data_IF_486054510013
#
_entry.id   IF_486054510013
#
_cell.length_a   1.000
_cell.length_b   1.000
_cell.length_c   1.000
_cell.angle_alpha   90.00
_cell.angle_beta   90.00
_cell.angle_gamma   90.00
#
_symmetry.space_group_name_H-M   'P 1'
#
loop_
_entity.id
_entity.type
_entity.pdbx_description
1 polymer ?
2 polymer ?
3 non-polymer ?
4 water ?
#
# COMPACT_ATOMS: atom_id res chain seq x y z
N UNK A 1 -4.96 6.84 13.57
CA UNK A 1 -5.60 5.94 12.63
C UNK A 1 -4.79 5.79 11.34
N UNK A 2 -4.68 4.55 10.87
CA UNK A 2 -3.94 4.24 9.64
C UNK A 2 -4.76 4.56 8.41
N UNK A 3 -4.22 5.39 7.52
CA UNK A 3 -4.88 5.71 6.26
C UNK A 3 -4.11 5.19 5.07
N UNK A 4 -4.84 4.73 4.05
CA UNK A 4 -4.22 4.36 2.77
C UNK A 4 -3.87 5.59 1.98
N UNK A 5 -2.73 5.56 1.28
CA UNK A 5 -2.42 6.56 0.26
C UNK A 5 -2.05 5.84 -1.03
N UNK A 6 -2.34 6.46 -2.17
CA UNK A 6 -1.90 5.95 -3.47
C UNK A 6 -0.73 6.82 -3.89
N UNK A 7 0.43 6.22 -4.18
CA UNK A 7 1.54 7.04 -4.62
C UNK A 7 2.14 6.59 -5.94
N UNK A 8 2.78 7.55 -6.61
CA UNK A 8 3.25 7.42 -7.97
C UNK A 8 4.63 8.03 -8.07
N UNK A 9 5.50 7.38 -8.83
CA UNK A 9 6.87 7.88 -9.00
C UNK A 9 6.92 9.17 -9.81
N UNK A 10 7.72 10.13 -9.34
CA UNK A 10 8.00 11.35 -10.09
C UNK A 10 9.51 11.46 -10.26
N UNK A 11 9.98 12.50 -10.95
CA UNK A 11 11.42 12.70 -11.08
C UNK A 11 12.01 13.11 -9.72
N UNK A 12 11.29 13.94 -8.98
CA UNK A 12 11.75 14.42 -7.68
C UNK A 12 11.72 13.29 -6.64
N UNK A 13 10.65 12.52 -6.64
CA UNK A 13 10.51 11.38 -5.77
C UNK A 13 9.15 10.72 -5.97
N UNK A 14 8.17 11.13 -5.18
CA UNK A 14 6.81 10.58 -5.31
C UNK A 14 5.74 11.64 -5.09
N UNK A 15 4.56 11.40 -5.65
CA UNK A 15 3.38 12.13 -5.20
C UNK A 15 2.18 11.19 -5.18
N UNK A 16 1.05 11.68 -4.71
CA UNK A 16 -0.16 10.89 -4.73
C UNK A 16 -1.29 11.56 -3.99
N UNK A 17 -2.25 10.75 -3.53
CA UNK A 17 -3.45 11.25 -2.89
C UNK A 17 -4.02 10.20 -1.95
N UNK A 18 -4.94 10.63 -1.09
CA UNK A 18 -5.73 9.72 -0.27
C UNK A 18 -6.89 9.21 -1.12
N UNK A 19 -6.95 7.89 -1.36
CA UNK A 19 -8.08 7.40 -2.17
C UNK A 19 -9.44 7.60 -1.49
N UNK A 20 -9.47 7.76 -0.17
CA UNK A 20 -10.73 8.00 0.52
C UNK A 20 -11.04 9.50 0.66
N UNK A 21 -10.10 10.35 0.27
CA UNK A 21 -10.30 11.78 0.45
C UNK A 21 -10.08 12.47 -0.89
N UNK A 22 -11.18 12.58 -1.65
CA UNK A 22 -11.16 13.21 -2.96
C UNK A 22 -10.58 14.62 -2.89
N UNK A 23 -9.53 14.85 -3.67
CA UNK A 23 -8.94 16.17 -3.81
C UNK A 23 -7.75 16.41 -2.91
N UNK A 24 -7.43 15.44 -2.05
CA UNK A 24 -6.33 15.66 -1.11
C UNK A 24 -5.03 15.07 -1.64
N UNK A 25 -4.19 15.94 -2.21
CA UNK A 25 -2.93 15.52 -2.83
C UNK A 25 -1.70 15.92 -2.00
N UNK A 26 -0.58 15.27 -2.26
CA UNK A 26 0.64 15.48 -1.49
C UNK A 26 1.82 14.98 -2.29
N UNK A 27 3.03 15.28 -1.83
CA UNK A 27 4.24 14.91 -2.56
C UNK A 27 5.42 14.93 -1.62
N UNK A 28 6.49 14.24 -1.98
CA UNK A 28 7.69 14.20 -1.17
C UNK A 28 8.81 13.50 -1.89
N UNK A 29 10.03 13.75 -1.44
CA UNK A 29 11.24 13.24 -2.09
C UNK A 29 11.63 11.86 -1.57
N UNK A 30 11.25 11.58 -0.32
CA UNK A 30 11.52 10.28 0.29
C UNK A 30 10.23 9.77 0.89
N UNK A 31 10.22 8.50 1.30
CA UNK A 31 9.01 7.96 1.86
C UNK A 31 8.68 8.68 3.18
N UNK A 32 9.70 9.02 3.97
CA UNK A 32 9.47 9.78 5.19
C UNK A 32 8.95 11.19 4.89
N UNK A 33 9.43 11.76 3.79
CA UNK A 33 9.00 13.10 3.39
C UNK A 33 7.53 13.08 2.96
N UNK A 34 7.14 12.08 2.19
CA UNK A 34 5.80 12.08 1.64
C UNK A 34 4.77 11.69 2.72
N UNK A 35 5.18 10.96 3.75
CA UNK A 35 4.29 10.67 4.87
C UNK A 35 4.04 11.92 5.71
N UNK A 36 5.07 12.74 5.88
CA UNK A 36 4.89 14.00 6.57
C UNK A 36 4.01 14.92 5.76
N UNK A 37 4.24 14.96 4.45
CA UNK A 37 3.49 15.87 3.58
C UNK A 37 2.02 15.49 3.53
N UNK A 38 1.77 14.17 3.50
CA UNK A 38 0.42 13.61 3.50
C UNK A 38 -0.36 14.00 4.75
N UNK A 39 0.28 13.92 5.92
CA UNK A 39 -0.39 14.31 7.16
C UNK A 39 -0.77 15.79 7.11
N UNK A 40 0.15 16.58 6.60
CA UNK A 40 -0.05 18.02 6.45
C UNK A 40 -1.21 18.28 5.50
N UNK A 41 -1.20 17.60 4.36
CA UNK A 41 -2.25 17.75 3.35
C UNK A 41 -3.60 17.40 3.95
N UNK A 42 -3.64 16.28 4.68
CA UNK A 42 -4.83 15.83 5.36
C UNK A 42 -5.44 16.91 6.26
N UNK A 43 -4.61 17.51 7.11
CA UNK A 43 -5.11 18.47 8.10
C UNK A 43 -5.66 19.70 7.40
N UNK A 44 -4.89 20.23 6.46
CA UNK A 44 -5.30 21.41 5.71
C UNK A 44 -6.61 21.15 4.95
N UNK A 45 -6.75 19.93 4.43
CA UNK A 45 -7.88 19.58 3.58
C UNK A 45 -9.17 19.38 4.38
N UNK A 46 -9.08 18.69 5.51
CA UNK A 46 -10.23 18.45 6.38
C UNK A 46 -10.79 19.77 6.90
N UNK A 47 -9.91 20.68 7.31
CA UNK A 47 -10.34 21.96 7.83
C UNK A 47 -11.03 22.80 6.75
N UNK A 48 -10.57 22.68 5.51
CA UNK A 48 -11.23 23.35 4.40
C UNK A 48 -12.64 22.78 4.16
N UNK A 49 -12.78 21.45 4.18
CA UNK A 49 -14.10 20.81 4.04
C UNK A 49 -15.09 21.28 5.10
N UNK A 50 -14.61 21.38 6.34
CA UNK A 50 -15.45 21.78 7.46
C UNK A 50 -15.83 23.25 7.38
N UNK A 51 -14.91 24.08 6.90
CA UNK A 51 -15.17 25.50 6.74
C UNK A 51 -16.16 25.77 5.64
N UNK A 52 -16.12 24.96 4.58
CA UNK A 52 -16.98 25.16 3.41
C UNK A 52 -18.31 24.45 3.52
N UNK A 53 -18.41 23.49 4.43
CA UNK A 53 -19.63 22.71 4.62
C UNK A 53 -19.78 21.56 3.66
N UNK A 54 -18.64 21.04 3.20
CA UNK A 54 -18.61 19.94 2.22
C UNK A 54 -18.54 18.61 2.96
N UNK A 55 -18.97 17.50 2.32
CA UNK A 55 -18.91 16.18 2.96
C UNK A 55 -17.53 15.81 3.48
N UNK A 56 -17.47 15.26 4.68
CA UNK A 56 -16.24 14.77 5.27
C UNK A 56 -16.05 13.29 4.91
N UNK A 57 -14.80 12.87 4.67
CA UNK A 57 -14.59 11.46 4.33
C UNK A 57 -14.81 10.55 5.52
N UNK A 58 -15.10 9.27 5.25
CA UNK A 58 -15.23 8.27 6.28
C UNK A 58 -13.88 7.55 6.47
N UNK A 59 -13.72 6.85 7.61
CA UNK A 59 -12.50 6.08 7.85
C UNK A 59 -12.24 5.06 6.74
N UNK A 60 -11.04 4.46 6.72
CA UNK A 60 -10.69 3.52 5.64
C UNK A 60 -11.65 2.34 5.52
N UNK A 61 -11.93 1.97 4.27
CA UNK A 61 -12.91 0.95 3.92
C UNK A 61 -12.40 -0.51 4.03
N UNK A 62 -13.16 -1.42 3.43
CA UNK A 62 -12.78 -2.82 3.32
C UNK A 62 -11.56 -2.94 2.41
N UNK A 63 -10.58 -3.79 2.79
CA UNK A 63 -9.38 -4.00 1.96
C UNK A 63 -9.69 -4.31 0.51
N UNK A 64 -10.80 -5.01 0.27
CA UNK A 64 -11.24 -5.30 -1.09
C UNK A 64 -11.40 -4.04 -1.94
N UNK A 65 -11.81 -2.93 -1.31
CA UNK A 65 -12.05 -1.70 -2.08
C UNK A 65 -10.73 -1.15 -2.66
N UNK A 66 -9.62 -1.34 -1.96
CA UNK A 66 -8.33 -0.88 -2.48
C UNK A 66 -7.72 -1.86 -3.47
N UNK A 67 -7.83 -3.16 -3.17
CA UNK A 67 -7.31 -4.19 -4.06
C UNK A 67 -8.05 -4.16 -5.40
N UNK A 68 -9.33 -3.77 -5.37
CA UNK A 68 -10.10 -3.67 -6.61
C UNK A 68 -10.03 -2.29 -7.29
N UNK A 69 -9.33 -1.33 -6.69
CA UNK A 69 -9.27 0.04 -7.24
C UNK A 69 -8.40 0.12 -8.49
N UNK A 70 -9.04 0.36 -9.64
CA UNK A 70 -8.35 0.40 -10.93
C UNK A 70 -7.27 1.48 -11.03
N UNK A 71 -7.34 2.49 -10.19
CA UNK A 71 -6.35 3.59 -10.24
C UNK A 71 -4.97 3.07 -9.92
N UNK A 72 -4.89 2.04 -9.09
CA UNK A 72 -3.59 1.45 -8.80
C UNK A 72 -3.01 0.81 -10.07
N UNK A 73 -3.82 -0.01 -10.74
CA UNK A 73 -3.41 -0.68 -11.98
C UNK A 73 -3.04 0.31 -13.10
N UNK A 74 -3.86 1.34 -13.28
CA UNK A 74 -3.72 2.29 -14.39
C UNK A 74 -2.37 2.99 -14.57
N UNK A 75 -1.76 3.46 -13.48
CA UNK A 75 -0.68 4.40 -13.65
C UNK A 75 0.58 4.08 -12.85
N UNK A 76 0.68 2.85 -12.37
CA UNK A 76 1.85 2.46 -11.61
C UNK A 76 1.75 2.98 -10.20
N UNK A 77 0.56 2.89 -9.64
CA UNK A 77 0.31 3.33 -8.27
C UNK A 77 0.72 2.27 -7.26
N UNK A 78 1.21 2.73 -6.12
CA UNK A 78 1.56 1.85 -5.02
C UNK A 78 0.74 2.24 -3.80
N UNK A 79 0.25 1.25 -3.06
CA UNK A 79 -0.44 1.50 -1.79
C UNK A 79 0.53 1.70 -0.63
N UNK A 80 0.35 2.78 0.12
CA UNK A 80 1.12 3.02 1.31
C UNK A 80 0.20 3.28 2.49
N UNK A 81 0.80 3.50 3.66
CA UNK A 81 0.04 3.69 4.90
C UNK A 81 0.64 4.85 5.67
N UNK A 82 -0.23 5.76 6.12
CA UNK A 82 0.20 6.84 7.00
C UNK A 82 -0.65 6.83 8.28
N UNK A 83 0.02 6.99 9.41
CA UNK A 83 -0.63 7.18 10.70
C UNK A 83 -1.02 8.65 10.80
N UNK A 84 -2.29 8.90 11.07
CA UNK A 84 -2.82 10.24 11.24
C UNK A 84 -3.63 10.29 12.53
N UNK A 85 -3.33 11.26 13.40
CA UNK A 85 -4.06 11.42 14.65
C UNK A 85 -4.80 12.76 14.68
N UNK A 86 -6.11 12.74 14.34
CA UNK A 86 -6.93 13.95 14.26
C UNK A 86 -6.93 14.80 15.53
N UNK B 1 13.53 0.32 7.30
CA UNK B 1 13.64 -0.35 6.00
C UNK B 1 12.29 -0.38 5.28
N UNK B 2 12.31 -0.12 3.98
CA UNK B 2 11.12 -0.19 3.15
C UNK B 2 11.00 -1.56 2.48
N UNK B 3 9.89 -2.25 2.69
CA UNK B 3 9.61 -3.53 2.02
C UNK B 3 8.34 -3.49 1.18
N UNK B 4 8.46 -3.77 -0.13
CA UNK B 4 7.31 -4.03 -0.98
C UNK B 4 6.52 -5.25 -0.49
N UNK B 5 5.20 -5.22 -0.66
CA UNK B 5 4.38 -6.40 -0.41
C UNK B 5 3.39 -6.54 -1.56
N UNK B 6 3.02 -7.78 -1.89
CA UNK B 6 1.97 -8.05 -2.87
C UNK B 6 0.71 -8.39 -2.08
N UNK B 7 -0.44 -7.84 -2.49
CA UNK B 7 -1.68 -8.04 -1.75
C UNK B 7 -2.81 -8.56 -2.65
N UNK B 8 -3.47 -9.63 -2.20
CA UNK B 8 -4.56 -10.26 -2.93
C UNK B 8 -5.80 -10.42 -2.04
N UNK B 9 -6.96 -10.50 -2.68
CA UNK B 9 -8.23 -10.72 -1.97
C UNK B 9 -8.43 -12.18 -1.52
N UNK B 10 -9.03 -12.37 -0.35
CA UNK B 10 -9.66 -13.64 0.01
C UNK B 10 -11.13 -13.32 0.31
N UNK B 11 -11.97 -14.33 0.52
CA UNK B 11 -13.40 -14.07 0.82
C UNK B 11 -13.49 -13.20 2.07
N UNK B 12 -12.56 -13.48 2.97
CA UNK B 12 -12.47 -13.04 4.35
C UNK B 12 -11.86 -11.64 4.49
N UNK B 13 -10.96 -11.31 3.58
CA UNK B 13 -10.10 -10.17 3.75
C UNK B 13 -9.03 -10.19 2.67
N UNK B 14 -7.79 -10.39 3.07
CA UNK B 14 -6.66 -10.33 2.13
C UNK B 14 -5.57 -11.26 2.60
N UNK B 15 -4.65 -11.59 1.69
CA UNK B 15 -3.40 -12.21 2.08
C UNK B 15 -2.33 -11.71 1.12
N UNK B 16 -1.10 -12.19 1.29
CA UNK B 16 -0.04 -11.74 0.41
C UNK B 16 1.31 -12.22 0.89
N UNK B 17 2.37 -11.59 0.37
CA UNK B 17 3.73 -11.96 0.70
C UNK B 17 4.70 -10.83 0.37
N UNK B 18 5.92 -10.97 0.89
CA UNK B 18 7.04 -10.10 0.57
C UNK B 18 7.79 -10.67 -0.63
N UNK B 19 7.68 -10.03 -1.81
CA UNK B 19 8.38 -10.55 -3.00
C UNK B 19 9.89 -10.66 -2.81
N UNK B 20 10.47 -9.87 -1.91
CA UNK B 20 11.92 -9.95 -1.68
C UNK B 20 12.28 -10.96 -0.59
N UNK B 21 11.26 -11.61 -0.02
CA UNK B 21 11.49 -12.57 1.06
C UNK B 21 10.71 -13.85 0.77
N UNK B 22 11.38 -14.81 0.14
CA UNK B 22 10.73 -16.05 -0.21
C UNK B 22 10.27 -16.75 1.04
N UNK B 23 9.02 -17.19 1.03
CA UNK B 23 8.47 -17.95 2.13
C UNK B 23 7.76 -17.10 3.17
N UNK B 24 7.85 -15.78 3.07
CA UNK B 24 7.22 -14.92 4.08
C UNK B 24 5.83 -14.48 3.64
N UNK B 25 4.81 -15.08 4.24
CA UNK B 25 3.42 -14.85 3.87
C UNK B 25 2.65 -14.20 5.02
N UNK B 26 1.59 -13.48 4.69
CA UNK B 26 0.77 -12.85 5.73
C UNK B 26 -0.68 -12.82 5.29
N UNK B 27 -1.58 -12.50 6.22
CA UNK B 27 -2.99 -12.38 5.89
C UNK B 27 -3.70 -11.54 6.93
N UNK B 28 -4.94 -11.16 6.64
CA UNK B 28 -5.71 -10.36 7.57
C UNK B 28 -7.11 -10.13 7.05
N UNK B 29 -7.84 -9.24 7.71
CA UNK B 29 -9.25 -9.08 7.43
C UNK B 29 -9.70 -7.63 7.23
N UNK B 30 -9.10 -6.74 7.98
CA UNK B 30 -9.44 -5.33 7.95
C UNK B 30 -8.33 -4.53 7.29
N UNK B 31 -8.63 -3.30 6.90
CA UNK B 31 -7.61 -2.46 6.29
C UNK B 31 -6.41 -2.29 7.22
N UNK B 32 -6.69 -2.09 8.51
CA UNK B 32 -5.62 -1.84 9.47
C UNK B 32 -4.70 -3.07 9.63
N UNK B 33 -5.24 -4.26 9.35
CA UNK B 33 -4.47 -5.50 9.47
C UNK B 33 -3.33 -5.60 8.47
N UNK B 34 -3.42 -4.89 7.35
CA UNK B 34 -2.48 -5.09 6.24
C UNK B 34 -1.07 -4.79 6.69
N UNK B 35 -0.82 -3.54 7.09
CA UNK B 35 0.54 -3.16 7.49
C UNK B 35 0.96 -3.87 8.77
N UNK B 36 0.03 -3.95 9.74
CA UNK B 36 0.31 -4.65 11.00
C UNK B 36 0.72 -6.11 10.81
N UNK B 37 -0.11 -6.87 10.08
CA UNK B 37 0.14 -8.31 9.95
C UNK B 37 1.32 -8.58 9.02
N UNK B 38 1.50 -7.73 8.03
CA UNK B 38 2.69 -7.85 7.15
C UNK B 38 3.95 -7.75 8.00
N UNK B 39 3.98 -6.76 8.89
CA UNK B 39 5.13 -6.51 9.73
C UNK B 39 5.38 -7.62 10.75
N UNK B 40 4.32 -8.20 11.29
CA UNK B 40 4.45 -9.31 12.22
C UNK B 40 4.96 -10.57 11.52
N UNK B 41 4.45 -10.84 10.33
CA UNK B 41 4.90 -12.00 9.56
C UNK B 41 6.40 -11.88 9.27
N UNK B 42 6.85 -10.66 9.01
CA UNK B 42 8.25 -10.41 8.77
C UNK B 42 9.06 -10.76 10.01
N UNK B 43 8.61 -10.24 11.15
CA UNK B 43 9.33 -10.47 12.41
C UNK B 43 9.41 -11.96 12.72
N UNK B 44 8.29 -12.67 12.54
CA UNK B 44 8.26 -14.11 12.76
C UNK B 44 9.26 -14.80 11.83
N UNK B 45 9.23 -14.43 10.55
CA UNK B 45 10.05 -15.08 9.54
C UNK B 45 11.56 -14.91 9.75
N UNK B 46 11.99 -13.65 9.92
CA UNK B 46 13.41 -13.35 10.12
C UNK B 46 13.94 -14.02 11.40
N UNK B 47 13.14 -14.01 12.46
CA UNK B 47 13.57 -14.62 13.72
C UNK B 47 13.76 -16.14 13.56
N UNK B 48 12.90 -16.78 12.79
CA UNK B 48 13.03 -18.20 12.47
C UNK B 48 14.31 -18.48 11.68
N UNK B 49 14.57 -17.65 10.67
CA UNK B 49 15.78 -17.80 9.87
C UNK B 49 17.00 -17.70 10.76
N UNK B 50 17.00 -16.71 11.65
CA UNK B 50 18.14 -16.48 12.53
C UNK B 50 18.29 -17.61 13.56
N UNK B 51 17.16 -18.08 14.08
CA UNK B 51 17.15 -19.22 14.99
C UNK B 51 17.80 -20.46 14.39
N UNK B 52 17.52 -20.71 13.12
CA UNK B 52 18.06 -21.89 12.44
C UNK B 52 19.44 -21.62 11.84
N UNK B 53 19.88 -20.37 11.90
CA UNK B 53 21.10 -19.93 11.23
C UNK B 53 21.04 -20.06 9.72
N UNK B 54 19.86 -19.88 9.14
CA UNK B 54 19.68 -19.93 7.67
C UNK B 54 19.99 -18.57 7.04
N UNK B 55 20.40 -18.54 5.75
CA UNK B 55 20.69 -17.25 5.12
C UNK B 55 19.51 -16.28 5.14
N UNK B 56 19.83 -15.00 5.32
CA UNK B 56 18.80 -13.97 5.35
C UNK B 56 18.48 -13.57 3.93
N UNK B 57 17.24 -13.12 3.69
CA UNK B 57 16.84 -12.72 2.34
C UNK B 57 17.70 -11.56 1.81
N UNK B 58 17.94 -11.52 0.51
CA UNK B 58 18.67 -10.42 -0.09
C UNK B 58 17.91 -9.11 0.15
N UNK B 59 18.63 -7.97 0.21
CA UNK B 59 17.99 -6.69 0.47
C UNK B 59 16.79 -6.41 -0.46
N UNK B 60 15.77 -5.72 0.03
CA UNK B 60 14.57 -5.51 -0.79
C UNK B 60 14.81 -4.51 -1.93
N UNK B 61 14.17 -4.71 -3.08
CA UNK B 61 14.17 -3.71 -4.15
C UNK B 61 13.31 -2.51 -3.75
N UNK B 62 13.52 -1.38 -4.42
CA UNK B 62 12.57 -0.26 -4.34
C UNK B 62 11.20 -0.73 -4.81
N UNK B 63 10.14 -0.36 -4.08
CA UNK B 63 8.79 -0.83 -4.40
C UNK B 63 8.40 -0.63 -5.87
N UNK B 64 8.80 0.49 -6.47
CA UNK B 64 8.36 0.78 -7.84
C UNK B 64 8.98 -0.17 -8.87
N UNK B 65 10.05 -0.86 -8.51
CA UNK B 65 10.59 -1.90 -9.37
C UNK B 65 9.63 -3.07 -9.61
N UNK B 66 8.59 -3.20 -8.78
CA UNK B 66 7.66 -4.32 -8.93
C UNK B 66 6.39 -3.94 -9.63
N UNK B 67 6.30 -2.70 -10.09
CA UNK B 67 5.04 -2.18 -10.64
C UNK B 67 4.50 -3.04 -11.81
N UNK B 68 5.36 -3.58 -12.64
CA UNK B 68 4.84 -4.38 -13.76
C UNK B 68 4.91 -5.89 -13.50
N UNK B 69 4.90 -6.30 -12.24
CA UNK B 69 5.11 -7.72 -11.93
C UNK B 69 3.90 -8.53 -12.37
N UNK B 70 4.13 -9.52 -13.25
CA UNK B 70 3.05 -10.33 -13.81
C UNK B 70 2.24 -11.08 -12.74
N UNK B 71 2.84 -11.37 -11.59
CA UNK B 71 2.11 -12.07 -10.53
C UNK B 71 0.93 -11.22 -10.04
N UNK B 72 1.11 -9.90 -10.01
CA UNK B 72 0.05 -8.97 -9.64
C UNK B 72 -1.06 -8.95 -10.68
N UNK B 73 -0.67 -8.82 -11.94
CA UNK B 73 -1.62 -8.84 -13.05
C UNK B 73 -2.38 -10.16 -13.14
N UNK B 74 -1.67 -11.29 -13.01
CA UNK B 74 -2.30 -12.60 -13.21
C UNK B 74 -3.39 -12.98 -12.19
N UNK B 75 -3.25 -12.52 -10.95
CA UNK B 75 -4.22 -12.92 -9.95
C UNK B 75 -4.85 -11.74 -9.21
N UNK B 76 -4.88 -10.58 -9.86
CA UNK B 76 -5.62 -9.44 -9.35
C UNK B 76 -5.06 -8.86 -8.06
N UNK B 77 -3.74 -8.84 -7.93
CA UNK B 77 -3.11 -8.30 -6.73
C UNK B 77 -2.71 -6.84 -6.88
N UNK B 78 -2.39 -6.19 -5.76
CA UNK B 78 -1.85 -4.84 -5.82
C UNK B 78 -0.52 -4.75 -5.10
N UNK B 79 0.25 -3.74 -5.46
CA UNK B 79 1.57 -3.54 -4.89
C UNK B 79 1.49 -2.53 -3.73
N UNK B 80 1.94 -2.94 -2.55
CA UNK B 80 2.01 -2.03 -1.41
C UNK B 80 3.44 -1.94 -0.90
N UNK B 81 3.65 -1.16 0.15
CA UNK B 81 4.92 -1.20 0.87
C UNK B 81 4.68 -0.84 2.32
N UNK B 82 5.49 -1.44 3.18
CA UNK B 82 5.47 -1.17 4.62
C UNK B 82 6.87 -0.72 5.05
N UNK B 83 6.93 0.08 6.11
CA UNK B 83 8.20 0.46 6.68
C UNK B 83 8.41 -0.38 7.92
N UNK B 84 9.54 -1.06 7.98
CA UNK B 84 9.83 -1.95 9.08
C UNK B 84 11.03 -1.44 9.85
N UNK B 85 10.88 -1.36 11.16
CA UNK B 85 11.94 -0.93 12.07
C UNK B 85 11.89 -1.76 13.36
N UNK B 86 13.06 -2.08 13.93
CA UNK B 86 13.12 -2.80 15.21
C UNK B 86 12.47 -2.03 16.37
N UNK C 1 -9.44 -23.01 -0.35
CA UNK C 1 -8.51 -23.79 0.47
C UNK C 1 -8.25 -23.13 1.82
N UNK C 2 -8.15 -23.95 2.87
CA UNK C 2 -7.84 -23.47 4.21
C UNK C 2 -6.38 -23.68 4.56
N UNK C 3 -5.95 -23.06 5.66
CA UNK C 3 -4.58 -23.17 6.15
C UNK C 3 -4.16 -24.62 6.28
N UNK C 4 -5.06 -25.43 6.83
CA UNK C 4 -4.79 -26.83 7.11
C UNK C 4 -4.49 -27.63 5.87
N UNK C 5 -5.27 -27.42 4.82
CA UNK C 5 -5.03 -28.13 3.58
C UNK C 5 -3.71 -27.67 2.90
N UNK C 6 -3.41 -26.37 3.00
CA UNK C 6 -2.15 -25.86 2.45
C UNK C 6 -0.94 -26.48 3.14
N UNK C 7 -0.98 -26.53 4.47
CA UNK C 7 0.07 -27.18 5.27
C UNK C 7 0.26 -28.65 4.87
N UNK C 8 -0.85 -29.38 4.67
CA UNK C 8 -0.71 -30.77 4.24
C UNK C 8 -0.19 -30.88 2.80
N UNK C 9 -0.52 -29.93 1.94
CA UNK C 9 0.11 -29.92 0.61
C UNK C 9 1.61 -29.61 0.70
N UNK C 10 2.00 -28.79 1.67
CA UNK C 10 3.41 -28.50 1.88
C UNK C 10 4.16 -29.73 2.43
N UNK C 11 3.48 -30.49 3.28
CA UNK C 11 4.06 -31.72 3.82
C UNK C 11 4.23 -32.75 2.71
N UNK C 12 3.26 -32.82 1.81
CA UNK C 12 3.36 -33.69 0.65
C UNK C 12 4.59 -33.34 -0.20
N UNK C 13 5.02 -32.09 -0.14
CA UNK C 13 6.17 -31.65 -0.93
C UNK C 13 7.47 -31.72 -0.12
N UNK C 14 7.41 -32.37 1.04
CA UNK C 14 8.61 -32.62 1.82
C UNK C 14 8.90 -31.64 2.94
N UNK C 15 8.02 -30.65 3.12
CA UNK C 15 8.15 -29.69 4.20
C UNK C 15 7.62 -30.26 5.51
N UNK C 16 8.12 -29.76 6.64
CA UNK C 16 7.63 -30.17 7.95
C UNK C 16 7.25 -28.97 8.78
N UNK C 17 6.20 -29.10 9.59
CA UNK C 17 5.86 -28.08 10.57
C UNK C 17 7.01 -27.94 11.55
N UNK C 18 7.49 -26.70 11.68
CA UNK C 18 8.54 -26.39 12.61
C UNK C 18 7.88 -26.02 13.95
N UNK C 19 6.90 -25.15 13.90
CA UNK C 19 6.18 -24.75 15.10
C UNK C 19 5.30 -23.56 14.84
N UNK C 20 4.57 -23.16 15.87
CA UNK C 20 3.69 -22.01 15.80
C UNK C 20 4.40 -20.82 16.40
N UNK C 21 3.93 -19.64 16.06
CA UNK C 21 4.45 -18.45 16.68
C UNK C 21 3.29 -17.49 16.83
N UNK C 22 3.24 -16.76 17.95
CA UNK C 22 2.10 -15.92 18.23
C UNK C 22 2.54 -14.49 18.52
N UNK C 23 1.89 -13.55 17.84
CA UNK C 23 2.20 -12.14 18.01
C UNK C 23 0.92 -11.35 18.23
N UNK C 24 1.01 -10.02 18.14
CA UNK C 24 -0.11 -9.15 18.47
C UNK C 24 -1.15 -8.93 17.36
N UNK C 25 -1.61 -10.00 16.71
CA UNK C 25 -2.70 -9.89 15.72
C UNK C 25 -3.31 -11.25 15.35
N UNK C 26 -2.53 -12.30 15.55
CA UNK C 26 -2.96 -13.65 15.22
C UNK C 26 -1.74 -14.55 15.31
N UNK C 27 -1.87 -15.82 14.93
CA UNK C 27 -0.72 -16.70 14.99
C UNK C 27 -0.20 -17.05 13.60
N UNK C 28 0.94 -17.72 13.60
CA UNK C 28 1.66 -18.07 12.39
C UNK C 28 2.14 -19.50 12.54
N UNK C 29 2.35 -20.19 11.42
CA UNK C 29 3.01 -21.48 11.45
C UNK C 29 4.28 -21.37 10.59
N UNK C 30 5.43 -21.77 11.14
CA UNK C 30 6.65 -21.87 10.33
C UNK C 30 6.91 -23.32 9.91
N UNK C 31 7.45 -23.48 8.71
CA UNK C 31 7.80 -24.81 8.22
C UNK C 31 9.23 -24.79 7.73
N UNK C 32 9.84 -25.97 7.72
CA UNK C 32 11.17 -26.15 7.19
C UNK C 32 11.22 -27.44 6.39
N UNK C 33 12.28 -27.61 5.62
CA UNK C 33 12.42 -28.80 4.78
C UNK C 33 13.84 -29.31 4.91
N UNK C 34 13.98 -30.60 5.27
CA UNK C 34 15.29 -31.22 5.54
C UNK C 34 16.23 -31.04 4.36
N UNK C 35 17.46 -30.62 4.63
CA UNK C 35 18.44 -30.39 3.58
C UNK C 35 18.28 -29.06 2.86
N UNK C 36 17.31 -28.26 3.31
CA UNK C 36 17.04 -26.96 2.71
C UNK C 36 17.14 -25.89 3.78
N UNK C 37 17.91 -24.83 3.51
CA UNK C 37 18.09 -23.80 4.52
C UNK C 37 17.11 -22.66 4.27
N UNK C 38 15.82 -23.00 4.26
CA UNK C 38 14.76 -22.01 4.06
C UNK C 38 13.64 -22.19 5.07
N UNK C 39 12.85 -21.13 5.24
CA UNK C 39 11.68 -21.16 6.12
C UNK C 39 10.47 -20.73 5.31
N UNK C 40 9.34 -21.37 5.55
CA UNK C 40 8.07 -20.82 5.10
C UNK C 40 7.28 -20.35 6.31
N UNK C 41 6.86 -19.09 6.29
CA UNK C 41 6.01 -18.53 7.34
C UNK C 41 4.61 -18.29 6.79
N UNK C 42 3.64 -18.98 7.39
CA UNK C 42 2.23 -18.90 6.99
C UNK C 42 1.34 -18.25 8.03
N UNK C 43 0.39 -17.42 7.58
CA UNK C 43 -0.68 -16.97 8.50
C UNK C 43 -1.57 -18.16 8.87
N UNK C 44 -2.04 -18.22 10.11
CA UNK C 44 -2.85 -19.37 10.53
C UNK C 44 -3.73 -19.00 11.72
N UNK C 45 -4.98 -19.48 11.74
CA UNK C 45 -5.64 -20.27 10.70
C UNK C 45 -6.47 -19.41 9.74
N UNK C 46 -6.56 -19.80 8.48
CA UNK C 46 -7.32 -19.05 7.49
C UNK C 46 -8.36 -19.96 6.84
N UNK C 47 -9.56 -19.45 6.60
CA UNK C 47 -10.62 -20.24 5.98
C UNK C 47 -10.54 -20.18 4.45
N UNK C 48 -9.77 -19.23 3.93
CA UNK C 48 -9.65 -19.02 2.49
C UNK C 48 -8.28 -18.44 2.21
N UNK C 49 -7.70 -18.84 1.08
CA UNK C 49 -6.38 -18.41 0.69
C UNK C 49 -6.40 -18.02 -0.78
N UNK C 50 -5.77 -16.91 -1.13
CA UNK C 50 -5.89 -16.41 -2.51
C UNK C 50 -5.13 -17.29 -3.49
N UNK C 51 -5.63 -17.32 -4.72
CA UNK C 51 -4.87 -17.90 -5.82
C UNK C 51 -3.50 -17.24 -5.95
N UNK C 52 -3.43 -15.93 -5.73
CA UNK C 52 -2.16 -15.22 -5.73
C UNK C 52 -1.15 -15.86 -4.77
N UNK C 53 -1.57 -16.07 -3.53
CA UNK C 53 -0.69 -16.67 -2.53
C UNK C 53 -0.31 -18.09 -2.95
N UNK C 54 -1.31 -18.89 -3.33
CA UNK C 54 -1.06 -20.27 -3.72
C UNK C 54 -0.04 -20.38 -4.86
N UNK C 55 -0.17 -19.51 -5.86
CA UNK C 55 0.75 -19.51 -7.00
C UNK C 55 2.18 -19.29 -6.55
N UNK C 56 2.35 -18.42 -5.56
CA UNK C 56 3.67 -18.13 -5.01
C UNK C 56 4.17 -19.28 -4.15
N UNK C 57 3.25 -19.89 -3.40
CA UNK C 57 3.63 -21.06 -2.60
C UNK C 57 4.15 -22.17 -3.51
N UNK C 58 3.47 -22.40 -4.63
CA UNK C 58 3.95 -23.36 -5.62
C UNK C 58 5.32 -22.93 -6.14
N UNK C 59 5.48 -21.64 -6.38
CA UNK C 59 6.71 -21.13 -6.94
C UNK C 59 7.90 -21.45 -6.03
N UNK C 60 7.70 -21.29 -4.72
CA UNK C 60 8.75 -21.43 -3.72
C UNK C 60 8.89 -22.83 -3.13
N UNK C 61 7.76 -23.52 -2.96
CA UNK C 61 7.77 -24.77 -2.23
C UNK C 61 7.48 -25.97 -3.10
N UNK C 62 6.87 -25.74 -4.26
CA UNK C 62 6.67 -26.81 -5.22
C UNK C 62 5.49 -27.71 -4.91
N UNK C 63 4.48 -27.18 -4.24
CA UNK C 63 3.27 -27.93 -3.94
C UNK C 63 2.40 -28.12 -5.18
N UNK C 64 1.50 -29.10 -5.09
CA UNK C 64 0.37 -29.22 -6.01
C UNK C 64 -0.69 -28.22 -5.62
N UNK C 65 -1.28 -27.54 -6.60
CA UNK C 65 -2.42 -26.68 -6.34
C UNK C 65 -3.69 -27.47 -6.65
N UNK C 66 -3.52 -28.47 -7.52
CA UNK C 66 -4.59 -29.36 -7.93
C UNK C 66 -5.75 -28.60 -8.56
N UNK D 1 4.89 18.62 -15.97
CA UNK D 1 4.07 19.73 -15.48
C UNK D 1 4.39 20.03 -14.02
N UNK D 2 4.58 21.31 -13.72
CA UNK D 2 4.89 21.76 -12.36
C UNK D 2 3.62 22.01 -11.57
N UNK D 3 3.75 22.01 -10.24
CA UNK D 3 2.66 22.39 -9.34
C UNK D 3 2.00 23.70 -9.73
N UNK D 4 2.81 24.70 -10.03
CA UNK D 4 2.29 26.02 -10.36
C UNK D 4 1.51 26.04 -11.66
N UNK D 5 1.94 25.22 -12.62
CA UNK D 5 1.26 25.10 -13.91
C UNK D 5 -0.10 24.43 -13.69
N UNK D 6 -0.13 23.38 -12.88
CA UNK D 6 -1.40 22.69 -12.57
C UNK D 6 -2.38 23.63 -11.86
N UNK D 7 -1.89 24.43 -10.92
CA UNK D 7 -2.72 25.41 -10.21
C UNK D 7 -3.36 26.43 -11.17
N UNK D 8 -2.57 26.93 -12.11
CA UNK D 8 -3.07 27.92 -13.08
C UNK D 8 -4.10 27.33 -14.02
N UNK D 9 -3.89 26.09 -14.46
CA UNK D 9 -4.90 25.38 -15.27
C UNK D 9 -6.22 25.25 -14.51
N UNK D 10 -6.13 24.98 -13.21
CA UNK D 10 -7.34 24.87 -12.37
C UNK D 10 -8.04 26.22 -12.25
N UNK D 11 -7.26 27.27 -12.10
CA UNK D 11 -7.79 28.63 -12.06
C UNK D 11 -8.49 29.00 -13.37
N UNK D 12 -7.87 28.62 -14.49
CA UNK D 12 -8.50 28.80 -15.81
C UNK D 12 -9.84 28.08 -15.91
N UNK D 13 -9.98 26.97 -15.19
CA UNK D 13 -11.23 26.22 -15.18
C UNK D 13 -12.19 26.75 -14.13
N UNK D 14 -11.82 27.82 -13.44
CA UNK D 14 -12.72 28.46 -12.50
C UNK D 14 -12.52 28.12 -11.03
N UNK D 15 -11.49 27.33 -10.74
CA UNK D 15 -11.14 27.05 -9.34
C UNK D 15 -10.47 28.29 -8.75
N UNK D 16 -10.73 28.55 -7.48
CA UNK D 16 -10.19 29.75 -6.81
C UNK D 16 -9.33 29.37 -5.61
N UNK D 17 -8.17 30.02 -5.49
CA UNK D 17 -7.28 29.79 -4.35
C UNK D 17 -7.87 30.34 -3.05
N UNK D 18 -7.98 29.49 -2.04
CA UNK D 18 -8.53 29.88 -0.74
C UNK D 18 -7.43 30.40 0.16
N UNK D 19 -6.19 30.08 -0.19
CA UNK D 19 -5.05 30.41 0.63
C UNK D 19 -4.12 29.22 0.69
N UNK D 20 -3.00 29.38 1.38
CA UNK D 20 -2.01 28.33 1.46
C UNK D 20 -1.34 28.35 2.81
N UNK D 21 -0.99 27.16 3.31
CA UNK D 21 -0.39 27.01 4.63
C UNK D 21 0.96 26.31 4.62
N UNK D 22 1.84 26.87 5.46
CA UNK D 22 3.25 26.48 5.60
C UNK D 22 3.44 24.99 5.93
N UNK D 23 4.58 24.43 5.51
CA UNK D 23 4.73 22.97 5.39
C UNK D 23 6.20 22.52 5.43
N UNK D 24 6.45 21.22 5.27
CA UNK D 24 7.81 20.68 5.26
C UNK D 24 8.71 21.32 4.16
N UNK D 25 9.05 22.61 4.34
CA UNK D 25 9.85 23.41 3.39
C UNK D 25 9.01 24.02 2.25
N UNK D 26 7.96 23.34 1.82
CA UNK D 26 7.03 23.93 0.85
C UNK D 26 5.74 24.33 1.53
N UNK D 27 4.62 24.32 0.79
CA UNK D 27 3.31 24.56 1.39
C UNK D 27 2.20 23.71 0.74
N UNK D 28 0.99 23.85 1.25
CA UNK D 28 -0.18 23.29 0.56
C UNK D 28 -1.19 24.43 0.26
N UNK D 29 -1.75 24.44 -0.95
CA UNK D 29 -2.77 25.40 -1.32
C UNK D 29 -4.13 24.69 -1.41
N UNK D 30 -5.20 25.31 -0.94
CA UNK D 30 -6.50 24.73 -1.21
C UNK D 30 -7.25 25.58 -2.21
N UNK D 31 -8.03 24.92 -3.05
CA UNK D 31 -8.85 25.58 -4.05
C UNK D 31 -10.28 25.09 -3.96
N UNK D 32 -11.23 25.97 -4.28
CA UNK D 32 -12.62 25.58 -4.37
C UNK D 32 -13.21 26.27 -5.59
N UNK D 33 -14.26 25.68 -6.16
CA UNK D 33 -14.92 26.24 -7.32
C UNK D 33 -16.41 26.41 -7.02
N UNK D 34 -16.95 27.63 -7.24
CA UNK D 34 -18.37 27.88 -6.98
C UNK D 34 -19.25 26.84 -7.64
N UNK D 35 -20.11 26.21 -6.85
CA UNK D 35 -21.03 25.21 -7.37
C UNK D 35 -20.51 23.80 -7.24
N UNK D 36 -19.26 23.66 -6.82
CA UNK D 36 -18.68 22.34 -6.63
C UNK D 36 -18.44 22.09 -5.15
N UNK D 37 -18.84 20.93 -4.65
CA UNK D 37 -18.70 20.69 -3.23
C UNK D 37 -17.51 19.75 -2.97
N UNK D 38 -16.40 20.13 -3.61
CA UNK D 38 -15.10 19.49 -3.42
C UNK D 38 -14.01 20.54 -3.14
N UNK D 39 -13.00 20.12 -2.38
CA UNK D 39 -11.78 20.88 -2.20
C UNK D 39 -10.63 20.20 -2.95
N UNK D 40 -9.77 20.98 -3.59
CA UNK D 40 -8.50 20.45 -4.11
C UNK D 40 -7.35 21.00 -3.29
N UNK D 41 -6.53 20.09 -2.77
CA UNK D 41 -5.39 20.42 -1.93
C UNK D 41 -4.10 19.96 -2.64
N UNK D 42 -3.19 20.90 -2.89
CA UNK D 42 -1.98 20.58 -3.64
C UNK D 42 -0.74 21.08 -2.93
N UNK D 43 0.34 20.28 -2.97
CA UNK D 43 1.65 20.72 -2.49
C UNK D 43 2.30 21.62 -3.54
N UNK D 44 3.06 22.62 -3.10
CA UNK D 44 3.81 23.46 -4.02
C UNK D 44 5.06 23.99 -3.30
N UNK D 45 6.15 24.23 -4.05
CA UNK D 45 6.28 23.95 -5.48
C UNK D 45 6.61 22.49 -5.71
N UNK D 46 6.34 21.99 -6.90
CA UNK D 46 6.82 20.69 -7.31
C UNK D 46 7.22 20.84 -8.75
N UNK D 47 8.41 20.34 -9.11
CA UNK D 47 8.93 20.55 -10.44
C UNK D 47 8.28 19.60 -11.43
N UNK D 48 7.81 18.47 -10.92
CA UNK D 48 7.23 17.45 -11.76
C UNK D 48 6.04 16.81 -11.05
N UNK D 49 5.03 16.45 -11.81
CA UNK D 49 3.81 15.84 -11.28
C UNK D 49 3.54 14.53 -12.02
N UNK D 50 3.22 13.47 -11.28
CA UNK D 50 3.02 12.16 -11.91
C UNK D 50 1.74 12.11 -12.73
N UNK D 51 1.71 11.22 -13.72
CA UNK D 51 0.51 11.07 -14.50
C UNK D 51 -0.60 10.49 -13.63
N UNK D 52 -0.21 9.69 -12.63
CA UNK D 52 -1.18 9.16 -11.68
C UNK D 52 -1.92 10.28 -10.94
N UNK D 53 -1.18 11.26 -10.46
CA UNK D 53 -1.77 12.40 -9.79
C UNK D 53 -2.66 13.20 -10.75
N UNK D 54 -2.12 13.51 -11.93
CA UNK D 54 -2.83 14.32 -12.93
C UNK D 54 -4.15 13.69 -13.35
N UNK D 55 -4.14 12.38 -13.56
CA UNK D 55 -5.32 11.62 -13.88
C UNK D 55 -6.42 11.78 -12.84
N UNK D 56 -6.03 11.70 -11.56
CA UNK D 56 -6.98 11.91 -10.47
C UNK D 56 -7.40 13.38 -10.40
N UNK D 57 -6.46 14.30 -10.64
CA UNK D 57 -6.79 15.72 -10.65
C UNK D 57 -7.82 15.99 -11.74
N UNK D 58 -7.68 15.33 -12.89
CA UNK D 58 -8.65 15.48 -13.98
C UNK D 58 -10.06 15.10 -13.54
N UNK D 59 -10.16 14.01 -12.79
CA UNK D 59 -11.44 13.53 -12.33
C UNK D 59 -12.09 14.53 -11.37
N UNK D 60 -11.33 15.05 -10.43
CA UNK D 60 -11.90 15.99 -9.46
C UNK D 60 -12.27 17.34 -10.08
N UNK D 61 -11.44 17.84 -11.00
CA UNK D 61 -11.69 19.14 -11.60
C UNK D 61 -12.65 19.03 -12.79
N UNK D 62 -12.80 17.84 -13.35
CA UNK D 62 -13.63 17.65 -14.52
C UNK D 62 -13.08 18.28 -15.81
N UNK D 63 -11.76 18.28 -15.94
CA UNK D 63 -11.09 18.76 -17.15
C UNK D 63 -9.88 17.89 -17.48
N UNK D 64 -9.42 17.96 -18.72
CA UNK D 64 -8.17 17.32 -19.08
C UNK D 64 -7.00 18.24 -18.77
N UNK D 65 -5.85 17.65 -18.48
CA UNK D 65 -4.62 18.36 -18.15
C UNK D 65 -3.49 17.82 -19.00
N UNK D 66 -3.22 18.46 -20.14
CA UNK D 66 -2.14 18.01 -21.00
C UNK D 66 -1.60 19.12 -21.90
#
# INVERSE_FOLDING_TARGET
>A
MIYPIFIFKTVEGFDGYFPDIDGCFFAGNTFADISKNAEEAFAVHIEALMNEGFPLPSPPKDPHRYIDDPRLKEEGGILGFVEIDPAKYESKAVKFNLTMSQNLLTAIDKFIATNRGYKNRSQFLAELAREKIISLEHHHHHH
>B
MIYPIFIFKTVEGFDGYFPDIDGCFFAGNTFADISKNAEEAFAVHIEALMNEGFPLPSPPKDPHRYIDDPRLKEEGGILGFVEIDPAKYESKAVKFNLTMSQNLLTAIDKFIATNRGYKNRSQFLAELAREKIISLEHHHHHH
>C
MESGELIKRLEDAGWQIRGGRKTNSGSHVTLCKPGVRKIITLPYPRKDISKGLLRQAQKIAGIKLS
>D
MESGELIKRLEDAGWQIRGGRKTNSGSHVTLCKPGVRKIITLPYPRKDISKGLLRQAQKIAGIKLS
#
